data_IF_925212321154
#
_entry.id   IF_925212321154
#
_cell.length_a   1.000
_cell.length_b   1.000
_cell.length_c   1.000
_cell.angle_alpha   90.00
_cell.angle_beta   90.00
_cell.angle_gamma   90.00
#
_symmetry.space_group_name_H-M   'P 1'
#
loop_
_entity.id
_entity.type
_entity.pdbx_description
1 polymer ?
#
# COMPACT_ATOMS: atom_id res chain seq x y z
N UNK A 1 7.58 -10.42 18.99
CA UNK A 1 7.05 -8.61 19.77
C UNK A 1 5.99 -8.97 18.91
N UNK A 2 5.48 -8.41 20.02
CA UNK A 2 3.91 -8.04 19.66
C UNK A 2 3.46 -6.76 18.90
N UNK A 3 2.94 -7.08 17.34
CA UNK A 3 1.97 -5.25 16.73
C UNK A 3 1.37 -4.82 18.03
N UNK A 4 1.45 -3.41 17.88
CA UNK A 4 0.44 -2.19 18.61
C UNK A 4 -0.62 -3.06 17.83
N UNK A 5 -2.39 -2.63 18.15
CA UNK A 5 -3.34 -2.44 17.25
C UNK A 5 -3.93 -1.02 17.61
N UNK A 6 -4.20 -0.91 16.44
CA UNK A 6 -5.16 0.77 16.76
C UNK A 6 -6.27 0.08 16.01
N UNK A 7 -7.44 0.48 16.84
CA UNK A 7 -8.60 0.78 16.46
C UNK A 7 -8.98 2.25 15.76
N UNK A 8 -9.37 2.21 14.59
CA UNK A 8 -9.85 3.65 14.08
C UNK A 8 -10.80 3.89 13.64
N UNK A 9 -11.56 4.72 14.26
CA UNK A 9 -12.74 5.22 13.21
C UNK A 9 -12.73 6.55 12.31
N UNK A 10 -13.91 5.85 11.28
CA UNK A 10 -13.44 6.98 9.96
C UNK A 10 -14.27 7.59 9.70
N UNK A 11 -15.22 9.09 9.78
CA UNK A 11 -15.79 9.72 9.34
C UNK A 11 -16.04 10.52 8.25
N UNK A 12 -16.47 9.98 7.38
CA UNK A 12 -16.64 10.73 5.96
C UNK A 12 -17.78 11.37 5.41
N UNK A 13 -17.39 13.05 5.16
CA UNK A 13 -18.17 14.41 4.94
C UNK A 13 -18.90 14.15 3.80
N UNK A 14 -18.09 13.52 3.11
CA UNK A 14 -18.61 13.40 1.76
C UNK A 14 -19.54 11.79 1.66
N UNK A 15 -21.34 12.30 1.14
CA UNK A 15 -22.11 11.52 1.24
C UNK A 15 -21.87 10.84 -0.34
N UNK A 16 -21.15 11.15 -1.18
CA UNK A 16 -20.68 10.22 -1.97
C UNK A 16 -19.92 8.91 -1.83
N UNK A 17 -18.85 9.10 -0.70
CA UNK A 17 -17.88 8.12 -0.43
C UNK A 17 -17.87 7.45 0.88
N UNK A 18 -18.32 6.14 0.96
CA UNK A 18 -19.05 5.08 1.58
C UNK A 18 -17.65 4.72 1.78
N UNK A 19 -17.03 4.83 3.74
CA UNK A 19 -15.86 4.39 4.21
C UNK A 19 -16.16 3.26 5.40
N UNK A 20 -15.66 2.11 5.59
CA UNK A 20 -16.09 1.50 6.53
C UNK A 20 -15.98 2.31 7.62
N UNK A 21 -17.00 2.13 8.79
CA UNK A 21 -17.36 3.00 9.95
C UNK A 21 -16.24 2.86 11.36
N UNK A 22 -15.64 2.09 11.05
CA UNK A 22 -14.13 1.28 11.70
C UNK A 22 -13.31 0.78 11.12
N UNK A 23 -12.00 0.71 11.43
CA UNK A 23 -10.88 -0.77 10.99
C UNK A 23 -9.74 -0.79 11.98
N UNK A 24 -9.41 -1.69 11.68
CA UNK A 24 -8.34 -2.59 12.94
C UNK A 24 -6.83 -2.40 12.25
N UNK A 25 -5.98 -1.57 12.31
CA UNK A 25 -4.62 -1.80 11.47
C UNK A 25 -3.43 -2.32 12.74
N UNK A 26 -2.76 -2.96 12.25
CA UNK A 26 -1.56 -3.95 13.36
C UNK A 26 -0.24 -3.27 12.51
N UNK A 27 0.27 -2.98 13.87
CA UNK A 27 1.41 -2.28 13.20
C UNK A 27 2.44 -3.32 13.41
N UNK A 28 2.99 -3.32 12.33
CA UNK A 28 4.53 -4.16 11.60
C UNK A 28 5.56 -4.48 12.01
N UNK A 29 6.39 -5.80 12.75
CA UNK A 29 7.35 -5.27 13.71
C UNK A 29 8.49 -3.68 13.42
N UNK A 30 8.72 -3.70 12.28
CA UNK A 30 10.23 -2.62 11.88
C UNK A 30 8.77 -1.05 11.50
N UNK A 31 8.00 -1.26 11.70
CA UNK A 31 6.93 -0.40 10.67
C UNK A 31 7.16 0.92 11.61
N UNK A 32 7.57 2.30 11.50
CA UNK A 32 7.59 3.21 11.70
C UNK A 32 5.94 4.53 11.92
N UNK A 33 6.14 4.64 13.12
CA UNK A 33 4.37 5.95 13.08
C UNK A 33 4.42 6.44 11.98
N UNK A 34 4.97 7.12 11.13
CA UNK A 34 5.56 7.74 9.74
C UNK A 34 4.36 6.82 8.86
N UNK A 35 5.10 5.46 8.47
CA UNK A 35 4.78 4.47 8.01
C UNK A 35 3.28 4.17 8.23
N UNK A 36 3.03 4.19 9.58
CA UNK A 36 1.31 4.06 9.90
C UNK A 36 0.57 4.77 9.32
N UNK A 37 0.55 6.12 9.63
CA UNK A 37 -0.08 6.97 9.06
C UNK A 37 0.32 7.18 7.55
N UNK A 38 0.50 6.85 6.83
CA UNK A 38 0.82 7.06 4.92
C UNK A 38 -0.53 5.33 5.34
N UNK A 39 0.02 4.88 5.83
CA UNK A 39 -0.80 3.49 5.18
C UNK A 39 -2.36 3.73 5.62
N UNK A 40 -2.93 4.52 6.59
CA UNK A 40 -4.04 4.45 6.90
C UNK A 40 -4.39 5.90 6.24
N UNK A 41 -3.81 7.57 5.77
CA UNK A 41 -4.01 7.91 4.65
C UNK A 41 -4.57 7.38 3.28
N UNK A 42 -3.43 6.42 3.03
CA UNK A 42 -3.20 5.66 2.00
C UNK A 42 -4.57 4.83 1.63
N UNK A 43 -4.83 4.05 2.70
CA UNK A 43 -6.57 3.38 2.70
C UNK A 43 -7.65 4.17 2.69
N UNK A 44 -7.70 5.52 3.39
CA UNK A 44 -8.71 6.50 3.01
C UNK A 44 -8.36 6.73 1.66
N UNK A 45 -7.75 7.53 0.87
CA UNK A 45 -7.75 8.04 -0.28
C UNK A 45 -8.03 6.84 -1.86
N UNK A 46 -7.38 5.55 -1.26
CA UNK A 46 -7.60 4.98 -2.37
C UNK A 46 -8.64 3.44 -1.69
N UNK A 47 -9.80 3.59 -0.94
CA UNK A 47 -10.46 3.34 -0.78
C UNK A 47 -11.75 2.15 -1.32
N UNK A 48 -11.88 1.02 -1.60
CA UNK A 48 -12.91 0.65 -1.80
C UNK A 48 -13.19 -0.91 -1.56
N UNK A 49 -14.62 -1.25 -1.80
CA UNK A 49 -14.53 -2.47 -1.46
C UNK A 49 -13.24 -3.62 -1.25
N UNK A 50 -13.08 -4.16 -0.48
CA UNK A 50 -12.38 -5.53 -0.09
C UNK A 50 -11.16 -5.11 -0.09
N UNK A 51 -10.85 -3.69 0.01
CA UNK A 51 -9.11 -3.38 0.51
C UNK A 51 -8.78 -3.60 2.00
N UNK A 52 -7.73 -3.88 2.04
CA UNK A 52 -7.06 -4.64 3.31
C UNK A 52 -6.76 -3.65 3.92
N UNK A 53 -6.97 -3.37 5.23
CA UNK A 53 -5.96 -1.95 5.69
C UNK A 53 -4.73 -2.52 5.91
N UNK A 54 -4.59 -4.34 6.61
CA UNK A 54 -3.56 -4.53 6.80
C UNK A 54 -3.08 -6.33 5.78
N UNK A 55 -1.97 -5.44 5.14
CA UNK A 55 -1.32 -6.68 4.08
C UNK A 55 -1.13 -7.71 4.27
N UNK A 56 -1.20 -8.57 3.84
CA UNK A 56 -1.02 -10.09 3.12
C UNK A 56 0.39 -9.87 2.89
N UNK A 57 0.69 -11.13 3.42
CA UNK A 57 2.34 -12.05 2.64
C UNK A 57 1.97 -12.86 1.31
N UNK A 58 2.67 -12.80 0.72
CA UNK A 58 2.74 -13.31 -1.19
C UNK A 58 3.42 -14.00 -1.38
N UNK A 59 3.12 -15.75 -1.62
CA UNK A 59 3.80 -16.94 -1.60
C UNK A 59 5.33 -16.05 -3.16
N UNK A 60 4.40 -15.71 -3.59
CA UNK A 60 5.20 -15.11 -5.36
C UNK A 60 5.98 -13.90 -5.07
N UNK A 61 5.91 -13.52 -3.88
CA UNK A 61 6.50 -12.06 -4.03
C UNK A 61 7.79 -12.09 -2.22
N UNK A 62 7.27 -13.42 -1.68
CA UNK A 62 8.37 -13.61 -0.74
C UNK A 62 9.69 -13.43 -1.02
N UNK A 63 10.58 -12.64 0.30
CA UNK A 63 9.74 -12.52 1.87
C UNK A 63 9.27 -11.37 1.93
N UNK A 64 8.47 -10.57 0.86
CA UNK A 64 7.76 -9.10 1.38
C UNK A 64 6.45 -9.61 1.05
N UNK A 65 5.96 -8.62 2.21
CA UNK A 65 4.29 -8.33 2.08
C UNK A 65 3.93 -6.77 2.00
N UNK A 66 2.58 -6.94 1.96
CA UNK A 66 2.32 -5.31 1.10
C UNK A 66 1.96 -4.84 2.72
N UNK A 67 2.04 -3.39 2.90
CA UNK A 67 1.80 -2.48 3.75
C UNK A 67 0.24 -2.63 3.89
N UNK A 68 -0.66 -2.68 2.46
CA UNK A 68 -1.59 -2.35 2.17
C UNK A 68 -2.34 -3.03 1.15
N UNK A 69 -3.35 -3.22 0.62
CA UNK A 69 -3.72 -3.69 -0.83
C UNK A 69 -5.10 -4.57 -0.54
N UNK A 70 -5.49 -5.07 -2.42
CA UNK A 70 -6.79 -5.76 -2.10
C UNK A 70 -6.00 -7.07 -2.82
N UNK A 71 -6.64 -8.11 -3.09
CA UNK A 71 -6.24 -9.78 -3.16
C UNK A 71 -7.72 -9.98 -3.82
N UNK A 72 -7.50 -11.02 -5.26
CA UNK A 72 -8.31 -11.30 -5.85
C UNK A 72 -9.14 -12.56 -4.87
N UNK A 73 -9.53 -13.20 -5.11
CA UNK A 73 -10.59 -14.57 -4.74
C UNK A 73 -8.93 -15.84 -5.02
N UNK A 74 -8.67 -16.01 -5.37
CA UNK A 74 -7.06 -16.83 -6.09
C UNK A 74 -5.77 -16.49 -5.15
N UNK A 75 -6.03 -15.44 -4.53
CA UNK A 75 -5.29 -14.86 -3.21
C UNK A 75 -3.87 -14.15 -4.26
N UNK A 76 -4.44 -13.63 -5.28
CA UNK A 76 -3.09 -12.85 -6.18
C UNK A 76 -3.17 -11.29 -5.79
N UNK A 77 -2.54 -10.90 -5.72
CA UNK A 77 -2.15 -9.02 -5.70
C UNK A 77 -2.71 -8.42 -6.64
N UNK A 78 -3.95 -7.37 -6.01
CA UNK A 78 -4.28 -6.86 -7.39
C UNK A 78 -4.40 -5.14 -6.81
N UNK A 79 -3.48 -4.82 -5.51
CA UNK A 79 -3.34 -3.78 -5.22
C UNK A 79 -2.10 -3.78 -4.07
N UNK A 80 -0.98 -2.99 -4.51
CA UNK A 80 0.02 -3.52 -3.15
C UNK A 80 0.61 -1.93 -3.01
N UNK A 81 0.49 -1.99 -1.59
CA UNK A 81 1.08 -0.18 -1.39
C UNK A 81 2.18 -0.42 -0.60
N UNK A 82 3.33 0.66 -0.94
CA UNK A 82 4.60 0.79 -0.22
C UNK A 82 4.76 2.08 0.13
N UNK A 83 5.28 2.15 0.93
CA UNK A 83 6.13 3.49 1.31
C UNK A 83 7.24 3.73 0.74
N UNK A 84 7.11 5.19 0.32
CA UNK A 84 8.54 5.43 -0.04
C UNK A 84 9.36 6.55 1.25
N UNK A 85 11.07 6.19 1.10
CA UNK A 85 11.72 5.90 -0.14
C UNK A 85 11.61 3.94 0.14
N UNK A 86 12.12 3.58 -1.10
CA UNK A 86 11.97 1.49 -1.25
C UNK A 86 13.13 1.61 -2.21
N UNK A 87 13.68 0.22 -1.67
CA UNK A 87 14.84 -0.46 -1.89
C UNK A 87 14.44 -0.83 -3.62
N UNK A 88 15.32 -0.37 -4.71
CA UNK A 88 14.72 -0.49 -5.88
C UNK A 88 14.97 -1.92 -6.18
N UNK A 89 15.89 -3.00 -5.62
CA UNK A 89 15.57 -4.23 -5.84
C UNK A 89 14.29 -4.46 -5.05
N UNK A 90 13.62 -4.70 -3.78
CA UNK A 90 12.46 -4.79 -3.60
C UNK A 90 11.57 -4.09 -4.67
N UNK A 91 11.59 -2.94 -4.90
CA UNK A 91 9.91 -2.23 -6.02
C UNK A 91 10.50 -3.22 -7.35
N UNK A 92 11.74 -3.92 -7.91
CA UNK A 92 11.67 -4.34 -8.69
C UNK A 92 11.19 -6.33 -8.87
N UNK A 93 11.42 -6.51 -7.33
CA UNK A 93 10.96 -8.13 -7.45
C UNK A 93 9.06 -7.66 -7.24
N UNK A 94 9.02 -7.16 -6.93
CA UNK A 94 7.36 -6.91 -6.56
C UNK A 94 6.37 -7.08 -7.57
N UNK A 95 7.15 -5.84 -8.68
CA UNK A 95 6.47 -5.83 -10.08
C UNK A 95 6.42 -7.10 -11.06
N UNK A 96 7.86 -7.71 -11.23
CA UNK A 96 7.64 -8.99 -11.67
C UNK A 96 7.15 -10.04 -11.16
N UNK A 97 6.86 -10.07 -9.83
CA UNK A 97 6.29 -11.36 -9.07
C UNK A 97 4.50 -11.34 -9.15
N UNK A 98 4.03 -9.82 -9.08
CA UNK A 98 3.19 -9.94 -8.82
C UNK A 98 2.44 -8.61 -9.95
N UNK A 99 2.30 -9.47 -11.02
CA UNK A 99 2.31 -8.88 -12.53
C UNK A 99 1.06 -8.23 -12.50
N UNK A 100 -0.17 -8.65 -11.95
CA UNK A 100 -1.78 -7.94 -11.86
C UNK A 100 -1.64 -6.97 -10.90
N UNK A 101 -0.77 -6.65 -10.03
CA UNK A 101 -1.00 -5.34 -9.07
C UNK A 101 -0.88 -4.02 -9.48
N UNK A 102 -1.93 -3.37 -9.12
CA UNK A 102 -1.86 -2.14 -9.40
C UNK A 102 -0.93 -1.93 -8.08
N UNK A 103 -0.03 -0.66 -8.60
CA UNK A 103 1.19 -0.53 -7.78
C UNK A 103 1.04 0.87 -6.84
N UNK A 104 0.65 1.32 -5.43
CA UNK A 104 0.72 2.27 -4.79
C UNK A 104 1.53 2.24 -3.83
N UNK A 105 2.10 3.97 -4.58
CA UNK A 105 3.60 4.34 -3.78
C UNK A 105 3.64 5.34 -2.37
N UNK A 106 3.21 5.54 -1.43
CA UNK A 106 3.27 6.72 -0.67
C UNK A 106 4.53 7.47 0.04
N UNK A 107 3.81 8.16 -0.32
CA UNK A 107 5.12 9.54 0.64
C UNK A 107 4.59 10.76 1.25
N UNK A 108 4.90 11.43 2.20
CA UNK A 108 5.29 12.65 2.45
C UNK A 108 6.27 13.40 1.88
N UNK A 109 7.15 13.12 1.83
CA UNK A 109 8.33 13.97 0.59
C UNK A 109 7.89 14.15 -0.62
N UNK A 110 7.93 15.21 -0.85
CA UNK A 110 7.42 15.47 -2.69
C UNK A 110 9.01 15.38 -2.89
N UNK A 111 9.92 15.61 -2.86
CA UNK A 111 11.67 15.04 -3.45
C UNK A 111 11.40 13.26 -3.60
N UNK A 112 11.24 12.63 -2.55
CA UNK A 112 11.16 11.08 -2.92
C UNK A 112 9.97 10.84 -4.08
N UNK A 113 8.87 11.16 -3.92
CA UNK A 113 7.74 11.30 -4.87
C UNK A 113 8.39 11.46 -6.31
N UNK A 114 9.25 12.81 -5.87
CA UNK A 114 9.43 13.03 -7.77
C UNK A 114 10.58 12.04 -7.73
N UNK A 115 11.64 11.82 -7.48
CA UNK A 115 12.44 11.10 -7.34
C UNK A 115 11.71 8.88 -8.45
N UNK A 116 11.03 8.79 -7.59
CA UNK A 116 10.11 7.80 -7.84
C UNK A 116 9.13 7.55 -9.18
N UNK A 117 8.60 8.85 -9.58
CA UNK A 117 8.09 9.25 -10.67
C UNK A 117 9.06 9.33 -11.92
N UNK A 118 10.17 10.04 -11.58
CA UNK A 118 11.05 10.02 -12.76
C UNK A 118 11.88 8.31 -13.18
N UNK A 119 12.18 7.78 -12.19
CA UNK A 119 12.42 6.24 -12.47
C UNK A 119 11.46 5.18 -13.06
N UNK A 120 9.94 5.08 -12.74
CA UNK A 120 8.95 4.30 -13.42
C UNK A 120 8.99 5.03 -14.78
N UNK A 121 8.72 6.07 -15.04
CA UNK A 121 8.56 6.68 -16.37
C UNK A 121 9.53 6.16 -17.54
N UNK A 122 10.64 6.21 -16.86
CA UNK A 122 12.05 5.88 -17.23
C UNK A 122 12.36 3.92 -17.63
N UNK A 123 11.47 3.78 -16.52
CA UNK A 123 12.15 2.04 -16.83
C UNK A 123 10.81 1.16 -17.22
N UNK A 124 9.47 1.80 -16.43
CA UNK A 124 8.26 1.10 -16.30
C UNK A 124 7.00 1.89 -17.38
N UNK A 125 6.04 0.74 -17.32
CA UNK A 125 4.81 1.49 -18.20
C UNK A 125 4.02 2.05 -16.96
N UNK A 126 3.86 3.75 -17.22
CA UNK A 126 2.83 4.36 -15.59
C UNK A 126 1.46 3.97 -15.78
N UNK A 127 1.11 3.45 -16.12
CA UNK A 127 -0.58 3.20 -16.28
C UNK A 127 -0.64 2.34 -14.90
N UNK A 128 0.74 1.23 -14.25
CA UNK A 128 0.66 0.73 -13.48
C UNK A 128 0.63 1.17 -11.61
N UNK A 129 1.10 2.60 -11.94
CA UNK A 129 1.22 3.18 -10.53
C UNK A 129 1.20 4.16 -10.01
N UNK A 130 0.56 4.39 -9.28
CA UNK A 130 -0.18 5.45 -7.97
C UNK A 130 1.00 6.17 -7.34
N UNK A 131 1.50 7.06 -7.30
CA UNK A 131 2.30 8.09 -6.19
C UNK A 131 1.56 9.27 -5.69
#
# INVERSE_FOLDING_TARGET
MKGYRYRIRLHSHDPQRTLPSEIEMIRREEETAREIILRLMSFVMAYEPELEPNGRPSNEVMPYSAALGRWSMEEDPLLWMECLPIEWKRLKKIITKAPRASILLATDSRADGEVALQKIRHDYKAGRFVV
#
